data_IF_643615100559
#
_entry.id   IF_643615100559
#
_cell.length_a   1.000
_cell.length_b   1.000
_cell.length_c   1.000
_cell.angle_alpha   90.00
_cell.angle_beta   90.00
_cell.angle_gamma   90.00
#
_symmetry.space_group_name_H-M   'P 1'
#
loop_
_entity.id
_entity.type
_entity.pdbx_description
1 polymer ?
#
# COMPACT_ATOMS: atom_id res chain seq x y z
N UNK A 1 15.43 -2.30 -3.74
CA UNK A 1 15.46 -4.37 -3.58
C UNK A 1 16.06 -4.51 -5.00
N UNK A 2 17.26 -5.38 -4.97
CA UNK A 2 17.79 -5.63 -6.77
C UNK A 2 17.45 -7.27 -6.27
N UNK A 3 17.38 -8.04 -5.40
CA UNK A 3 17.16 -9.07 -5.06
C UNK A 3 16.65 -9.43 -3.67
N UNK A 4 15.19 -9.59 -3.96
CA UNK A 4 13.76 -9.86 -2.98
C UNK A 4 14.57 -11.40 -1.81
N UNK A 5 15.65 -11.72 -1.91
CA UNK A 5 15.93 -12.63 -0.95
C UNK A 5 16.91 -12.05 -0.30
N UNK A 6 17.35 -11.06 -0.51
CA UNK A 6 18.62 -10.18 0.03
C UNK A 6 17.96 -8.40 0.69
N UNK A 7 17.67 -8.49 1.83
CA UNK A 7 16.95 -6.97 2.34
C UNK A 7 17.87 -6.08 2.44
N UNK A 8 19.64 -6.15 2.29
CA UNK A 8 20.28 -5.11 1.97
C UNK A 8 20.48 -4.90 0.45
N UNK A 9 20.44 -5.90 -0.56
CA UNK A 9 20.49 -5.33 -2.00
C UNK A 9 19.89 -4.06 -2.50
N UNK A 10 21.13 -3.16 -2.67
CA UNK A 10 21.03 -1.90 -3.24
C UNK A 10 21.57 -1.80 -4.55
N UNK A 11 20.46 -1.27 -5.77
CA UNK A 11 21.01 -0.27 -6.60
C UNK A 11 21.08 1.24 -6.13
N UNK A 12 22.57 1.48 -6.01
CA UNK A 12 22.41 2.90 -5.35
C UNK A 12 22.14 4.23 -6.08
N UNK A 13 22.04 3.86 -7.25
CA UNK A 13 21.24 4.88 -8.46
C UNK A 13 19.75 5.10 -8.09
N UNK A 14 19.23 4.14 -7.05
CA UNK A 14 17.54 3.90 -6.90
C UNK A 14 17.51 3.93 -5.71
N UNK A 15 18.60 3.94 -4.69
CA UNK A 15 18.20 4.23 -3.39
C UNK A 15 17.96 5.91 -2.42
N UNK A 16 16.82 5.50 -1.74
CA UNK A 16 16.38 6.57 -1.48
C UNK A 16 16.75 7.47 -0.31
N UNK A 17 18.00 6.55 0.32
CA UNK A 17 19.06 6.85 1.64
C UNK A 17 20.22 7.25 1.12
N UNK A 18 20.55 7.32 -0.28
CA UNK A 18 21.72 7.80 -0.70
C UNK A 18 21.78 9.13 -0.88
N UNK A 19 23.12 9.70 -0.08
CA UNK A 19 22.88 11.83 -0.35
C UNK A 19 22.75 11.83 -1.90
N UNK A 20 23.96 11.18 -2.88
CA UNK A 20 23.61 11.86 -3.80
C UNK A 20 22.14 11.49 -4.72
N UNK A 21 21.43 11.13 -4.31
CA UNK A 21 19.98 11.40 -4.42
C UNK A 21 19.30 12.15 -3.96
N UNK A 22 20.32 12.81 -2.99
CA UNK A 22 18.96 13.96 -2.30
C UNK A 22 18.61 13.77 -1.00
N UNK A 23 19.01 12.05 -0.52
CA UNK A 23 18.53 12.04 0.79
C UNK A 23 19.30 12.65 2.37
N UNK A 24 18.48 13.53 3.16
CA UNK A 24 19.00 13.82 4.40
C UNK A 24 19.07 13.21 5.34
N UNK A 25 20.02 12.61 6.30
CA UNK A 25 19.77 12.32 8.00
C UNK A 25 18.56 12.69 8.50
N UNK A 26 17.20 12.02 9.64
CA UNK A 26 16.24 12.63 9.43
C UNK A 26 16.72 13.42 11.23
N UNK A 27 16.24 14.55 11.41
CA UNK A 27 14.98 14.91 10.61
C UNK A 27 15.12 16.23 9.51
N UNK A 28 16.26 16.26 9.07
CA UNK A 28 16.47 17.06 7.86
C UNK A 28 15.44 16.43 6.71
N UNK A 29 14.88 17.80 5.73
CA UNK A 29 14.25 17.27 4.59
C UNK A 29 15.21 16.82 3.53
N UNK A 30 14.92 15.80 3.21
CA UNK A 30 15.29 15.52 1.84
C UNK A 30 14.99 16.71 0.48
N UNK A 31 15.47 16.29 -0.36
CA UNK A 31 14.92 16.67 -1.65
C UNK A 31 15.53 16.16 -3.13
N UNK A 32 14.09 15.49 -3.75
CA UNK A 32 15.01 14.13 -4.95
C UNK A 32 14.59 15.40 -5.58
N UNK A 33 15.48 14.93 -6.75
CA UNK A 33 15.23 15.14 -8.51
C UNK A 33 14.08 15.04 -8.73
N UNK A 34 13.24 15.62 -9.76
CA UNK A 34 12.01 14.76 -10.39
C UNK A 34 12.19 13.88 -11.69
N UNK A 35 12.99 13.88 -12.21
CA UNK A 35 13.63 12.86 -13.17
C UNK A 35 13.94 11.42 -12.34
N UNK A 36 14.96 11.69 -11.34
CA UNK A 36 15.25 10.78 -10.38
C UNK A 36 13.91 9.72 -9.98
N UNK A 37 12.88 10.92 -9.50
CA UNK A 37 11.69 9.99 -8.75
C UNK A 37 10.92 9.51 -10.19
N UNK A 38 10.79 9.88 -10.96
CA UNK A 38 10.20 9.10 -12.49
C UNK A 38 10.73 8.07 -12.26
N UNK A 39 12.14 7.84 -12.89
CA UNK A 39 12.88 6.39 -12.89
C UNK A 39 12.48 5.56 -11.44
N UNK A 40 12.35 5.89 -10.05
CA UNK A 40 12.63 5.19 -9.18
C UNK A 40 11.22 4.91 -8.91
N UNK A 41 10.26 5.60 -8.85
CA UNK A 41 8.58 4.76 -9.35
C UNK A 41 8.45 4.01 -10.06
N UNK A 42 8.90 4.38 -11.44
CA UNK A 42 8.97 2.83 -12.38
C UNK A 42 10.15 1.70 -11.75
N UNK A 43 11.08 1.64 -11.60
CA UNK A 43 11.76 0.61 -10.83
C UNK A 43 11.14 0.25 -9.55
N UNK A 44 10.03 0.15 -9.23
CA UNK A 44 9.29 0.21 -7.99
C UNK A 44 8.09 -0.69 -8.52
N UNK A 45 7.67 -0.09 -9.66
CA UNK A 45 6.75 -0.47 -10.07
C UNK A 45 6.91 -2.20 -11.22
N UNK A 46 8.19 -2.38 -11.33
CA UNK A 46 8.91 -3.28 -11.85
C UNK A 46 8.80 -4.31 -11.21
N UNK A 47 9.55 -3.71 -9.70
CA UNK A 47 9.85 -4.70 -8.60
C UNK A 47 8.79 -5.14 -8.24
N UNK A 48 7.37 -4.37 -8.12
CA UNK A 48 6.19 -5.06 -7.97
C UNK A 48 5.97 -5.96 -9.03
N UNK A 49 6.02 -5.78 -9.98
CA UNK A 49 5.63 -7.32 -11.08
C UNK A 49 6.25 -8.11 -10.78
N UNK A 50 7.65 -8.27 -10.55
CA UNK A 50 8.33 -9.52 -10.04
C UNK A 50 7.62 -10.21 -8.91
N UNK A 51 7.47 -9.68 -8.08
CA UNK A 51 6.68 -10.16 -7.04
C UNK A 51 5.46 -10.52 -7.27
N UNK A 52 4.82 -10.22 -7.75
CA UNK A 52 3.25 -10.25 -8.34
C UNK A 52 3.69 -11.75 -9.52
N UNK A 53 5.06 -12.10 -9.98
CA UNK A 53 4.76 -13.38 -11.01
C UNK A 53 5.76 -14.22 -9.80
N UNK A 54 6.89 -13.77 -8.85
CA UNK A 54 6.51 -14.76 -7.61
C UNK A 54 5.15 -15.74 -6.95
N UNK A 55 3.88 -14.74 -6.97
CA UNK A 55 3.18 -14.94 -5.75
C UNK A 55 2.20 -15.80 -6.94
N UNK A 56 1.93 -15.42 -8.22
CA UNK A 56 1.15 -16.44 -9.03
C UNK A 56 1.78 -17.90 -9.62
N UNK A 57 3.40 -17.73 -9.59
CA UNK A 57 4.20 -18.95 -9.63
C UNK A 57 3.53 -19.96 -8.45
N UNK A 58 3.75 -19.19 -7.53
CA UNK A 58 3.02 -20.20 -6.12
C UNK A 58 1.83 -20.67 -6.08
N UNK A 59 0.94 -19.77 -6.89
CA UNK A 59 -0.55 -19.98 -6.95
C UNK A 59 -0.85 -21.07 -7.66
N UNK A 60 -0.26 -21.18 -8.84
CA UNK A 60 -0.39 -22.13 -10.23
C UNK A 60 0.36 -23.37 -9.67
N UNK A 61 1.36 -23.25 -9.11
CA UNK A 61 2.28 -24.80 -8.82
C UNK A 61 0.62 -25.39 -7.85
N UNK A 62 0.46 -24.56 -6.62
CA UNK A 62 -0.67 -25.46 -5.94
C UNK A 62 -1.85 -25.59 -7.04
N UNK A 63 -2.32 -25.06 -7.80
CA UNK A 63 -3.33 -25.56 -8.21
C UNK A 63 -3.16 -26.68 -9.44
N UNK A 64 -2.21 -26.88 -9.41
CA UNK A 64 -1.31 -27.92 -11.09
C UNK A 64 -1.02 -29.02 -9.75
N UNK A 65 -1.02 -29.18 -8.70
CA UNK A 65 -0.65 -30.29 -7.74
C UNK A 65 -1.71 -30.79 -7.21
N UNK A 66 -2.46 -30.04 -6.73
CA UNK A 66 -4.20 -30.01 -6.46
C UNK A 66 -4.92 -31.24 -7.71
N UNK A 67 -5.08 -30.70 -9.11
CA UNK A 67 -5.16 -31.08 -9.99
C UNK A 67 -4.54 -32.60 -10.20
N UNK A 68 -3.18 -32.98 -9.86
CA UNK A 68 -2.25 -34.08 -9.88
C UNK A 68 -3.35 -35.18 -8.74
N UNK A 69 -3.37 -34.20 -7.45
CA UNK A 69 -3.52 -34.96 -6.47
C UNK A 69 -5.14 -36.03 -6.73
N UNK A 70 -6.21 -34.91 -7.20
CA UNK A 70 -7.20 -35.62 -7.68
C UNK A 70 -7.45 -36.61 -8.63
N UNK A 71 -6.28 -37.09 -9.20
CA UNK A 71 -5.94 -38.09 -10.35
C UNK A 71 -5.18 -39.12 -9.87
N UNK A 72 -4.55 -39.27 -8.47
CA UNK A 72 -3.95 -40.12 -7.68
C UNK A 72 -4.76 -41.02 -7.18
N UNK A 73 -4.86 -42.16 -6.88
CA UNK A 73 -5.01 -42.96 -6.12
C UNK A 73 -5.23 -42.29 -4.19
N UNK A 74 -6.15 -41.99 -3.67
CA UNK A 74 -6.48 -41.93 -2.25
C UNK A 74 -6.10 -42.72 -1.53
N UNK A 75 -5.18 -42.30 -1.10
CA UNK A 75 -4.68 -43.02 0.37
C UNK A 75 -3.03 -43.55 -0.36
N UNK A 76 -2.75 -43.71 -1.53
CA UNK A 76 -1.47 -43.94 -1.98
C UNK A 76 -0.61 -43.10 -1.80
N UNK A 77 0.90 -43.76 -1.29
CA UNK A 77 2.36 -42.40 -1.29
C UNK A 77 2.38 -41.38 -2.25
N UNK A 78 1.73 -41.73 -3.76
CA UNK A 78 2.05 -40.74 -4.32
C UNK A 78 0.58 -39.60 -4.09
N UNK A 79 -0.57 -39.75 -3.92
CA UNK A 79 -1.22 -39.03 -3.94
C UNK A 79 -1.29 -38.15 -2.10
N UNK A 80 -0.26 -38.65 -1.12
CA UNK A 80 -0.06 -38.10 0.37
C UNK A 80 1.07 -37.21 -0.46
N UNK A 81 2.31 -37.08 -1.06
CA UNK A 81 2.81 -36.31 -1.56
C UNK A 81 2.74 -35.10 -2.17
N UNK A 82 2.05 -35.12 -3.67
CA UNK A 82 1.47 -34.51 -4.30
C UNK A 82 0.48 -33.61 -3.46
N UNK A 83 -0.68 -34.36 -2.49
CA UNK A 83 -1.67 -33.52 -1.83
C UNK A 83 -0.92 -32.46 -0.90
N UNK A 84 0.34 -32.97 -0.07
CA UNK A 84 1.09 -31.77 0.91
C UNK A 84 1.58 -30.43 0.13
N UNK A 85 1.85 -30.38 -1.64
CA UNK A 85 2.01 -29.75 -2.20
C UNK A 85 0.66 -28.43 -2.60
N UNK A 86 -0.47 -29.78 -3.08
CA UNK A 86 -1.53 -29.00 -3.27
C UNK A 86 -2.36 -28.08 -2.01
N UNK A 87 -1.56 -28.26 -0.96
CA UNK A 87 -2.31 -27.89 0.28
C UNK A 87 -1.12 -26.84 1.08
N UNK A 88 0.11 -26.45 0.56
CA UNK A 88 0.87 -25.66 0.73
C UNK A 88 0.84 -24.52 0.35
N UNK A 89 0.85 -23.34 0.86
CA UNK A 89 0.91 -21.82 0.78
C UNK A 89 2.44 -21.27 1.22
N UNK A 90 2.54 -21.08 -0.33
CA UNK A 90 3.85 -19.84 -0.07
C UNK A 90 3.89 -19.07 1.25
N UNK A 91 4.58 -18.36 1.85
CA UNK A 91 4.28 -17.39 2.33
C UNK A 91 5.38 -15.82 1.72
N UNK A 92 5.63 -14.72 1.34
CA UNK A 92 6.23 -13.92 0.84
C UNK A 92 6.68 -12.97 1.35
N UNK A 93 7.75 -12.58 1.85
CA UNK A 93 8.66 -11.75 2.91
C UNK A 93 8.99 -10.67 1.55
N UNK A 94 8.62 -9.00 1.81
CA UNK A 94 8.78 -7.67 0.98
C UNK A 94 9.41 -7.12 1.97
N UNK A 95 10.16 -6.53 1.69
CA UNK A 95 10.73 -5.29 2.72
C UNK A 95 11.23 -4.19 2.31
N UNK A 96 11.34 -3.67 2.73
CA UNK A 96 11.14 -1.84 2.60
C UNK A 96 9.81 -1.40 1.73
N UNK A 97 8.77 -1.66 2.39
CA UNK A 97 6.68 -1.60 2.08
C UNK A 97 6.79 0.05 2.18
N UNK A 98 8.00 1.08 3.08
CA UNK A 98 7.66 2.25 3.31
C UNK A 98 8.18 3.25 2.92
N UNK A 99 9.16 2.33 1.53
CA UNK A 99 10.03 3.39 0.76
C UNK A 99 9.32 4.52 -0.32
N UNK A 100 8.46 4.81 0.29
CA UNK A 100 8.54 6.28 -0.56
C UNK A 100 8.82 7.64 -0.14
N UNK A 101 9.64 8.18 -1.11
CA UNK A 101 10.48 9.37 -1.53
C UNK A 101 9.67 10.78 -0.39
N UNK A 102 7.91 11.03 -0.67
CA UNK A 102 7.39 11.69 0.05
C UNK A 102 7.13 11.81 1.02
N UNK A 103 7.19 10.70 1.99
CA UNK A 103 7.62 10.79 3.48
C UNK A 103 9.19 11.48 4.03
N UNK A 104 9.84 11.71 3.17
CA UNK A 104 11.04 12.95 3.27
C UNK A 104 11.66 13.89 2.95
N UNK A 105 10.54 14.25 1.50
CA UNK A 105 10.64 14.99 0.77
C UNK A 105 9.12 15.90 0.77
N UNK A 106 8.85 16.87 1.17
CA UNK A 106 7.33 17.26 1.78
C UNK A 106 6.95 17.86 0.23
N UNK A 107 7.99 18.45 -0.67
CA UNK A 107 7.66 18.59 -1.48
C UNK A 107 6.89 18.15 -2.93
N UNK A 108 7.14 16.81 -2.94
CA UNK A 108 6.42 15.80 -3.68
C UNK A 108 4.79 16.01 -2.90
N UNK A 109 3.84 15.95 -4.06
CA UNK A 109 2.75 15.79 -3.63
C UNK A 109 2.44 17.17 -2.63
N UNK A 110 2.55 18.48 -2.53
CA UNK A 110 2.54 19.05 -1.05
C UNK A 110 1.06 19.49 -0.96
N UNK A 111 1.16 19.03 0.40
CA UNK A 111 -0.52 19.37 1.70
C UNK A 111 0.09 19.56 2.84
N UNK A 112 -1.05 19.48 4.11
CA UNK A 112 -0.31 20.45 5.05
C UNK A 112 -0.12 19.05 6.20
N UNK A 113 0.92 18.22 5.35
CA UNK A 113 1.53 16.53 6.40
C UNK A 113 3.02 17.02 6.88
N UNK A 114 3.10 16.60 7.95
CA UNK A 114 4.36 16.99 8.42
C UNK A 114 5.11 15.36 6.92
N UNK A 115 6.64 15.84 6.98
CA UNK A 115 7.44 14.50 7.15
C UNK A 115 7.51 13.44 7.84
N UNK A 116 7.38 12.42 7.40
CA UNK A 116 7.24 10.80 7.83
C UNK A 116 6.05 9.79 7.48
N UNK A 117 5.92 9.40 8.36
CA UNK A 117 4.74 8.18 8.08
C UNK A 117 3.99 7.28 9.61
N UNK A 118 3.13 7.82 9.26
CA UNK A 118 2.21 6.86 10.63
C UNK A 118 3.04 5.18 11.09
N UNK A 119 3.53 4.69 10.25
CA UNK A 119 3.88 3.73 10.07
C UNK A 119 4.96 3.50 10.34
N UNK A 120 6.21 4.42 10.79
CA UNK A 120 7.06 4.64 11.15
C UNK A 120 7.44 5.72 12.45
N UNK A 121 8.26 5.51 13.37
CA UNK A 121 8.83 6.30 14.29
C UNK A 121 10.15 6.42 15.03
N UNK A 122 10.59 7.62 14.69
CA UNK A 122 10.76 8.78 13.90
C UNK A 122 10.64 8.47 12.69
N UNK A 123 11.77 8.18 12.07
CA UNK A 123 12.15 7.76 11.03
C UNK A 123 11.95 6.55 10.07
N UNK A 124 11.43 6.94 8.93
CA UNK A 124 10.85 5.82 7.99
C UNK A 124 11.94 5.13 7.94
N UNK A 125 13.26 4.68 7.76
CA UNK A 125 14.05 4.44 7.70
C UNK A 125 14.19 3.32 8.74
N UNK A 126 13.90 3.17 9.58
CA UNK A 126 13.49 2.28 10.89
C UNK A 126 12.81 1.20 10.35
N UNK A 127 11.83 1.73 9.78
CA UNK A 127 10.53 0.65 9.47
C UNK A 127 10.42 -0.39 8.15
N UNK A 128 11.73 0.56 7.42
CA UNK A 128 12.16 -0.05 6.15
C UNK A 128 12.85 -0.92 6.20
N UNK A 129 14.17 -0.79 7.36
CA UNK A 129 15.00 -1.97 7.94
C UNK A 129 15.06 -2.73 8.76
N UNK A 130 13.82 -1.81 9.97
CA UNK A 130 13.96 -2.51 11.19
C UNK A 130 12.79 -3.62 11.22
N UNK A 131 12.27 -3.99 12.49
CA UNK A 131 11.45 -5.07 12.72
C UNK A 131 10.15 -4.30 12.29
N UNK A 132 9.53 -3.19 12.56
CA UNK A 132 8.23 -2.39 12.11
C UNK A 132 7.72 -2.45 10.91
N UNK A 133 8.21 -3.26 9.65
CA UNK A 133 7.86 -2.66 8.53
C UNK A 133 6.11 -2.93 8.23
N UNK A 134 5.73 -2.35 7.16
CA UNK A 134 4.42 -2.34 7.10
C UNK A 134 4.49 -3.67 6.17
N UNK A 135 3.23 -4.87 5.86
CA UNK A 135 2.97 -5.71 5.50
C UNK A 135 4.44 -6.96 5.09
N UNK A 136 5.05 -7.16 5.96
CA UNK A 136 6.62 -7.47 5.87
C UNK A 136 6.06 -8.98 5.23
N UNK A 137 5.30 -10.05 5.74
CA UNK A 137 4.85 -11.32 5.63
C UNK A 137 4.03 -11.41 4.93
N UNK A 138 3.07 -12.32 3.91
CA UNK A 138 2.12 -12.73 3.26
C UNK A 138 2.00 -13.48 2.96
N UNK A 139 0.95 -14.48 2.28
CA UNK A 139 0.68 -15.32 1.63
C UNK A 139 0.71 -15.07 0.22
N UNK A 140 0.98 -15.73 -0.25
CA UNK A 140 1.09 -15.53 -2.09
C UNK A 140 -0.02 -14.62 -2.55
N UNK A 141 -1.36 -15.44 -2.46
CA UNK A 141 -2.63 -15.21 -2.57
C UNK A 141 -3.01 -13.42 -2.02
N UNK A 142 -2.09 -13.35 -0.08
CA UNK A 142 -2.33 -12.10 0.52
C UNK A 142 -1.78 -10.91 -0.28
N UNK A 143 -0.59 -11.44 -0.52
CA UNK A 143 -0.07 -10.16 -1.57
C UNK A 143 -0.87 -9.37 -2.74
N UNK A 144 -1.16 -10.77 -3.89
CA UNK A 144 -2.00 -10.43 -4.86
C UNK A 144 -3.40 -9.25 -4.31
N UNK A 145 -3.90 -9.69 -3.35
CA UNK A 145 -5.13 -9.49 -3.00
C UNK A 145 -5.27 -7.61 -2.24
N UNK A 146 -4.24 -8.09 -1.96
CA UNK A 146 -4.10 -6.70 -1.22
C UNK A 146 -2.60 -5.80 -0.94
N UNK A 147 -1.54 -6.37 -1.07
CA UNK A 147 -0.73 -5.65 -1.38
C UNK A 147 -0.01 -4.86 -2.42
N UNK A 148 -0.16 -5.71 -3.19
CA UNK A 148 0.50 -5.31 -5.07
C UNK A 148 -0.08 -4.55 -5.81
N UNK A 149 0.23 -3.01 -5.70
CA UNK A 149 -0.08 -1.99 -6.40
C UNK A 149 -0.17 -2.32 -8.07
N UNK A 150 -0.04 -3.17 -8.64
CA UNK A 150 -0.96 -3.65 -9.69
C UNK A 150 -1.88 -4.78 -10.02
N UNK A 151 -1.81 -5.38 -9.01
CA UNK A 151 -2.88 -6.74 -9.10
C UNK A 151 -3.77 -6.81 -7.92
N UNK A 152 -3.97 -5.96 -6.86
CA UNK A 152 -4.73 -5.87 -6.11
C UNK A 152 -5.81 -4.74 -6.10
N UNK A 153 -7.30 -5.58 -6.26
CA UNK A 153 -8.38 -4.48 -6.20
C UNK A 153 -8.91 -4.19 -4.68
N UNK A 154 -7.75 -3.80 -3.60
CA UNK A 154 -8.16 -2.58 -2.78
C UNK A 154 -8.14 -1.60 -3.14
N UNK A 155 -8.10 -0.93 -4.59
CA UNK A 155 -8.16 0.43 -4.59
C UNK A 155 -9.90 0.90 -4.79
N UNK A 156 -10.30 1.89 -3.80
CA UNK A 156 -10.99 2.76 -3.79
C UNK A 156 -11.57 3.34 -4.75
N UNK A 157 -10.90 3.89 -4.96
CA UNK A 157 -11.01 4.97 -6.13
C UNK A 157 -11.89 3.65 -7.65
N UNK A 158 -11.45 2.38 -7.82
CA UNK A 158 -11.75 1.03 -8.42
C UNK A 158 -12.95 1.10 -8.10
N UNK A 159 -13.26 0.76 -6.86
CA UNK A 159 -14.61 -0.27 -6.21
C UNK A 159 -15.91 1.23 -6.00
N UNK A 160 -15.47 2.24 -5.41
CA UNK A 160 -16.71 3.26 -4.99
C UNK A 160 -17.49 3.62 -5.97
N UNK A 161 -17.16 3.45 -7.58
CA UNK A 161 -17.99 3.32 -8.32
C UNK A 161 -19.40 2.11 -8.05
N UNK A 162 -19.21 1.64 -7.76
CA UNK A 162 -20.46 0.26 -7.12
C UNK A 162 -21.09 0.96 -5.74
N UNK A 163 -21.10 1.87 -5.31
CA UNK A 163 -21.52 2.61 -4.50
C UNK A 163 -22.25 3.68 -4.22
N UNK A 164 -23.77 3.46 -4.91
CA UNK A 164 -25.00 4.55 -5.32
C UNK A 164 -25.51 5.00 -4.69
N UNK A 165 -25.47 4.54 -2.63
CA UNK A 165 -26.37 5.25 -1.42
C UNK A 165 -25.87 6.66 -1.48
N UNK A 166 -26.30 7.65 -0.91
CA UNK A 166 -25.29 9.09 -0.41
C UNK A 166 -24.18 9.02 0.43
N UNK A 167 -23.20 9.74 0.04
CA UNK A 167 -21.97 9.57 0.30
C UNK A 167 -21.09 10.73 0.74
N UNK A 168 -20.66 10.53 2.02
CA UNK A 168 -19.29 12.09 2.52
C UNK A 168 -18.00 11.15 2.53
N UNK A 169 -17.21 11.95 1.79
CA UNK A 169 -15.50 11.54 1.67
C UNK A 169 -15.19 12.91 2.35
N UNK A 170 -14.60 12.44 4.00
CA UNK A 170 -13.50 13.44 4.61
C UNK A 170 -12.51 13.01 4.82
N UNK A 171 -11.81 14.11 4.58
CA UNK A 171 -10.31 13.68 4.24
C UNK A 171 -9.55 14.97 5.08
N UNK A 172 -8.91 14.31 5.94
CA UNK A 172 -7.45 15.01 6.58
C UNK A 172 -6.02 15.44 5.46
N UNK A 173 -6.23 16.70 5.65
CA UNK A 173 -5.75 17.31 4.67
C UNK A 173 -3.98 17.08 5.24
N UNK A 174 -4.05 17.02 6.57
CA UNK A 174 -2.22 16.79 7.01
C UNK A 174 -2.08 14.93 7.28
N UNK A 175 -2.79 14.49 6.29
CA UNK A 175 -2.38 12.66 6.16
C UNK A 175 -1.35 12.17 5.76
N UNK A 176 -0.53 11.64 6.50
CA UNK A 176 1.03 11.45 5.94
C UNK A 176 0.92 10.34 4.92
N UNK A 177 -0.53 9.64 5.02
CA UNK A 177 -0.75 7.93 4.13
C UNK A 177 -1.34 8.40 2.74
N UNK A 178 -2.34 8.95 2.82
CA UNK A 178 -3.69 9.57 2.03
C UNK A 178 -3.48 10.84 1.35
N UNK A 179 -2.75 10.83 -0.16
CA UNK A 179 -2.49 12.17 -0.40
C UNK A 179 -4.15 12.99 -0.69
N UNK A 180 -4.00 14.56 -1.10
CA UNK A 180 -5.25 15.18 -1.83
C UNK A 180 -5.88 14.68 -2.52
N UNK A 181 -5.05 14.47 -3.79
CA UNK A 181 -5.00 13.62 -5.17
C UNK A 181 -5.86 12.65 -5.37
N UNK A 182 -5.40 11.76 -4.03
CA UNK A 182 -6.18 10.25 -4.29
C UNK A 182 -7.38 10.30 -3.65
N UNK A 183 -7.73 11.39 -2.59
CA UNK A 183 -8.76 11.37 -1.80
C UNK A 183 -9.67 12.35 -2.84
N UNK A 184 -9.04 13.12 -3.50
CA UNK A 184 -10.14 13.97 -4.75
C UNK A 184 -10.34 12.43 -5.27
N UNK A 185 -9.64 11.58 -6.10
CA UNK A 185 -10.20 10.65 -6.89
C UNK A 185 -11.00 9.77 -6.56
N UNK A 186 -10.63 9.27 -5.58
CA UNK A 186 -11.85 8.53 -4.67
C UNK A 186 -13.31 8.69 -4.79
N UNK A 187 -13.61 10.30 -4.37
CA UNK A 187 -15.07 11.33 -4.33
C UNK A 187 -15.22 11.42 -6.16
N UNK A 188 -14.32 12.06 -6.49
CA UNK A 188 -14.74 11.56 -8.46
C UNK A 188 -14.91 11.05 -8.58
N UNK A 189 -14.76 9.49 -8.55
CA UNK A 189 -14.95 8.20 -8.81
C UNK A 189 -16.61 7.76 -8.33
N UNK A 190 -16.80 7.94 -6.71
CA UNK A 190 -18.45 8.02 -6.41
C UNK A 190 -19.22 7.96 -7.16
N UNK A 191 -20.12 6.50 -7.47
CA UNK A 191 -21.42 6.29 -7.90
C UNK A 191 -22.20 6.95 -7.28
N UNK A 192 -22.78 7.50 -6.25
CA UNK A 192 -23.50 8.28 -5.68
C UNK A 192 -24.32 9.58 -6.56
N UNK A 193 -25.55 9.63 -6.70
CA UNK A 193 -25.67 10.78 -7.12
C UNK A 193 -25.87 12.29 -6.38
N UNK A 194 -26.05 11.78 -4.81
CA UNK A 194 -25.89 12.62 -3.35
C UNK A 194 -24.47 12.36 -3.38
N UNK A 195 -23.30 13.07 -3.19
CA UNK A 195 -22.15 12.58 -2.56
C UNK A 195 -21.59 14.13 -2.30
N UNK A 196 -20.66 14.53 -1.07
CA UNK A 196 -20.18 15.53 -0.96
C UNK A 196 -18.76 15.53 -0.25
N UNK A 197 -17.94 16.18 -0.42
CA UNK A 197 -16.01 16.20 0.32
C UNK A 197 -15.99 16.91 0.86
N UNK A 198 -15.60 16.85 1.96
CA UNK A 198 -15.17 17.97 2.88
C UNK A 198 -14.18 17.54 3.31
N UNK A 199 -12.49 18.81 3.17
CA UNK A 199 -11.42 18.25 4.01
C UNK A 199 -11.55 19.09 5.36
N UNK A 200 -10.86 18.27 6.16
CA UNK A 200 -10.65 18.83 7.94
C UNK A 200 -8.94 19.16 8.14
N UNK A 201 -8.88 20.52 7.56
CA UNK A 201 -7.43 21.26 7.11
C UNK A 201 -6.57 20.90 8.73
N UNK A 202 -5.34 20.81 7.88
CA UNK A 202 -4.46 20.65 9.50
C UNK A 202 -4.75 19.35 10.09
N UNK A 203 -5.70 18.17 9.80
CA UNK A 203 -5.96 16.84 10.60
C UNK A 203 -5.30 15.80 10.17
N UNK A 204 -4.56 15.61 11.10
CA UNK A 204 -3.83 14.42 10.92
C UNK A 204 -4.60 13.05 10.80
N UNK A 205 -3.87 11.81 10.51
CA UNK A 205 -4.37 10.59 9.57
C UNK A 205 -5.29 10.06 10.57
N UNK A 206 -5.43 10.21 11.96
CA UNK A 206 -6.08 9.33 12.77
C UNK A 206 -6.93 10.27 13.37
N UNK A 207 -6.86 11.87 12.56
CA UNK A 207 -7.90 13.44 13.38
C UNK A 207 -7.53 13.41 14.92
N UNK A 208 -6.45 13.37 15.54
CA UNK A 208 -6.16 13.86 17.00
C UNK A 208 -6.25 14.97 16.94
N UNK A 209 -7.14 15.40 18.23
CA UNK A 209 -7.30 16.86 18.58
C UNK A 209 -8.64 17.43 17.68
N UNK A 210 -8.65 16.52 16.33
CA UNK A 210 -10.05 17.10 15.47
C UNK A 210 -11.14 16.08 15.65
N UNK A 211 -11.34 15.34 16.12
CA UNK A 211 -12.45 14.10 16.24
C UNK A 211 -13.57 14.96 16.35
N UNK A 212 -13.82 15.87 17.29
CA UNK A 212 -15.10 16.32 17.71
C UNK A 212 -15.89 17.15 16.63
N UNK A 213 -15.01 17.57 15.76
CA UNK A 213 -14.93 18.44 14.48
C UNK A 213 -15.96 17.52 13.32
N UNK A 214 -14.75 16.39 12.98
CA UNK A 214 -14.87 15.15 11.93
C UNK A 214 -16.57 14.37 12.19
N UNK A 215 -17.10 14.33 13.78
CA UNK A 215 -18.12 14.01 14.11
C UNK A 215 -19.22 14.56 13.96
N UNK A 216 -19.11 16.21 13.98
CA UNK A 216 -19.96 16.86 14.26
C UNK A 216 -20.90 16.94 12.65
N UNK A 217 -19.57 17.01 11.78
CA UNK A 217 -19.88 17.60 10.36
C UNK A 217 -20.14 15.97 9.88
N UNK A 218 -20.23 14.49 10.03
CA UNK A 218 -21.01 13.49 10.02
C UNK A 218 -22.60 13.75 10.09
N UNK A 219 -22.59 14.05 11.52
CA UNK A 219 -23.51 14.33 12.32
C UNK A 219 -24.77 15.40 11.33
N UNK A 220 -24.18 16.42 10.93
CA UNK A 220 -24.96 17.28 10.50
C UNK A 220 -24.95 16.94 9.09
N UNK A 221 -24.25 16.06 8.41
CA UNK A 221 -24.19 15.48 6.87
C UNK A 221 -25.54 14.82 6.95
N UNK A 222 -25.69 13.68 8.08
CA UNK A 222 -26.42 12.88 8.25
C UNK A 222 -27.80 13.05 8.46
N UNK A 223 -28.22 14.07 9.06
CA UNK A 223 -29.50 14.96 9.51
C UNK A 223 -30.67 14.94 8.51
N UNK A 224 -30.25 15.42 7.50
CA UNK A 224 -31.36 15.87 6.46
C UNK A 224 -31.69 14.38 5.51
N UNK A 225 -30.68 13.20 5.95
CA UNK A 225 -30.87 12.20 4.83
C UNK A 225 -31.28 10.99 5.56
N UNK A 226 -31.28 11.30 6.97
CA UNK A 226 -31.21 10.02 8.01
C UNK A 226 -32.89 10.01 8.61
N UNK A 227 -33.76 11.14 7.91
CA UNK A 227 -35.07 11.38 8.33
C UNK A 227 -36.53 10.79 8.01
#
# INVERSE_FOLDING_TARGET
>A
VTDETDPFSVDPALDMYNPDNGWRPWPEPASYDRGWLAGYRDAQRERVARVDGIARRALAERDEYATKAAGADRGSAEWNQLRRRAVHTRYITTYRTLADPAYLDATIDPDDRAHGTIFAFPDPLDANYGLGGLGRVMTARGWLSTWSGLSSHAAVAETIPGVSVPTLVVHPTADTEIRMHQAQAIYDAGGAADKTYVELKGAAHYLQGRRREAMDLVVDWLRPRCG
#
